data_IF_212792413075
#
_entry.id   IF_212792413075
#
_cell.length_a   1.000
_cell.length_b   1.000
_cell.length_c   1.000
_cell.angle_alpha   90.00
_cell.angle_beta   90.00
_cell.angle_gamma   90.00
#
_symmetry.space_group_name_H-M   'P 1'
#
loop_
_entity.id
_entity.type
_entity.pdbx_description
1 polymer ?
#
# COMPACT_ATOMS: atom_id res chain seq x y z
N UNK A 1 -16.86 21.65 -49.03
CA UNK A 1 -15.33 21.95 -47.96
C UNK A 1 -16.36 22.14 -46.73
N UNK A 2 -16.22 20.81 -46.05
CA UNK A 2 -15.34 20.77 -44.87
C UNK A 2 -15.60 21.53 -43.21
N UNK A 3 -15.33 20.88 -41.97
CA UNK A 3 -14.84 19.61 -41.58
C UNK A 3 -15.77 18.97 -40.25
N UNK A 4 -15.76 17.70 -40.33
CA UNK A 4 -16.07 16.98 -39.04
C UNK A 4 -15.19 17.18 -37.76
N UNK A 5 -15.67 17.96 -36.93
CA UNK A 5 -14.79 17.61 -35.78
C UNK A 5 -15.18 16.36 -34.82
N UNK A 6 -14.55 15.28 -34.89
CA UNK A 6 -14.57 14.24 -33.60
C UNK A 6 -13.87 14.50 -32.64
N UNK A 7 -14.53 14.89 -31.70
CA UNK A 7 -13.93 15.49 -29.98
C UNK A 7 -13.47 13.76 -29.65
N UNK A 8 -12.27 13.65 -29.40
CA UNK A 8 -11.65 12.74 -29.11
C UNK A 8 -12.01 12.71 -27.20
N UNK A 9 -12.59 11.32 -27.14
CA UNK A 9 -13.16 11.19 -25.87
C UNK A 9 -12.02 11.10 -24.87
N UNK A 10 -11.55 11.76 -23.72
CA UNK A 10 -10.82 11.64 -22.65
C UNK A 10 -11.10 10.12 -21.99
N UNK A 11 -9.93 9.00 -22.27
CA UNK A 11 -10.26 8.02 -21.35
C UNK A 11 -10.45 8.14 -19.82
N UNK A 12 -11.61 8.30 -19.25
CA UNK A 12 -12.17 8.78 -18.06
C UNK A 12 -11.96 7.36 -17.21
N UNK A 13 -10.58 7.63 -16.42
CA UNK A 13 -10.07 6.49 -16.09
C UNK A 13 -10.89 6.50 -14.28
N UNK A 14 -11.74 5.31 -14.67
CA UNK A 14 -13.22 5.42 -13.65
C UNK A 14 -12.34 4.58 -12.45
N UNK A 15 -11.76 5.40 -11.35
CA UNK A 15 -11.75 4.73 -9.80
C UNK A 15 -12.44 4.21 -8.99
N UNK A 16 -12.27 2.63 -9.08
CA UNK A 16 -13.12 2.08 -8.13
C UNK A 16 -12.26 1.58 -7.01
N UNK A 17 -12.58 2.29 -6.28
CA UNK A 17 -12.19 1.58 -4.55
C UNK A 17 -13.41 0.52 -4.17
N UNK A 18 -12.55 -0.51 -3.83
CA UNK A 18 -13.18 -2.03 -3.81
C UNK A 18 -13.68 -1.43 -2.50
N UNK A 19 -15.24 -2.31 -2.17
CA UNK A 19 -16.36 -2.14 -1.35
C UNK A 19 -15.40 -3.09 0.04
N UNK A 20 -15.86 -2.72 1.33
CA UNK A 20 -14.68 -3.51 2.91
C UNK A 20 -14.94 -4.75 2.84
N UNK A 21 -14.21 -5.50 1.63
CA UNK A 21 -14.01 -7.07 2.16
C UNK A 21 -13.50 -7.72 2.74
N UNK A 22 -12.69 -6.67 3.75
CA UNK A 22 -11.63 -7.12 4.74
C UNK A 22 -10.44 -7.22 3.82
N UNK A 23 -10.48 -7.29 2.63
CA UNK A 23 -8.82 -7.35 1.70
C UNK A 23 -8.41 -6.11 1.66
N UNK A 24 -6.81 -5.64 2.16
CA UNK A 24 -6.71 -4.09 1.94
C UNK A 24 -5.92 -3.97 -0.04
N UNK A 25 -6.23 -5.19 0.17
CA UNK A 25 -5.41 -5.78 -1.64
C UNK A 25 -6.21 -6.20 -2.29
N UNK A 26 -6.25 -6.28 -3.69
CA UNK A 26 -6.95 -6.52 -4.86
C UNK A 26 -5.80 -7.25 -5.73
N UNK A 27 -5.44 -8.25 -6.40
CA UNK A 27 -4.55 -8.46 -6.96
C UNK A 27 -5.16 -8.18 -8.32
N UNK A 28 -4.41 -7.25 -9.22
CA UNK A 28 -4.26 -7.49 -10.64
C UNK A 28 -4.48 -8.56 -11.45
N UNK A 29 -5.14 -8.52 -12.65
CA UNK A 29 -5.00 -10.18 -13.54
C UNK A 29 -3.74 -9.84 -13.83
N UNK A 30 -3.01 -11.12 -13.58
CA UNK A 30 -1.66 -11.58 -14.11
C UNK A 30 -0.52 -11.30 -13.03
N UNK A 31 -0.87 -10.52 -11.52
CA UNK A 31 -0.04 -10.43 -10.92
C UNK A 31 0.75 -11.86 -10.53
N UNK A 32 2.14 -11.70 -10.18
CA UNK A 32 2.88 -12.88 -10.48
C UNK A 32 3.90 -12.74 -8.59
N UNK A 33 3.52 -13.44 -8.25
CA UNK A 33 4.53 -13.68 -6.49
C UNK A 33 5.47 -12.96 -6.63
N UNK A 34 6.59 -12.60 -7.92
CA UNK A 34 7.29 -11.61 -7.43
C UNK A 34 7.15 -10.04 -7.39
N UNK A 35 6.06 -10.07 -7.80
CA UNK A 35 5.39 -8.23 -7.80
C UNK A 35 4.79 -8.64 -6.51
N UNK A 36 4.47 -8.84 -6.01
CA UNK A 36 3.89 -9.14 -4.72
C UNK A 36 4.75 -9.39 -3.14
N UNK A 37 6.35 -9.96 -3.51
CA UNK A 37 7.42 -10.08 -2.94
C UNK A 37 7.82 -8.74 -3.22
N UNK A 38 8.00 -8.32 -4.25
CA UNK A 38 8.23 -6.65 -4.32
C UNK A 38 7.42 -5.68 -3.28
N UNK A 39 6.16 -5.77 -3.18
CA UNK A 39 5.43 -4.93 -2.76
C UNK A 39 5.54 -5.16 -1.40
N UNK A 40 6.02 -6.23 -0.47
CA UNK A 40 6.30 -7.15 0.57
C UNK A 40 7.45 -5.91 1.05
N UNK A 41 8.74 -6.51 0.56
CA UNK A 41 9.72 -5.44 0.59
C UNK A 41 9.76 -3.97 0.83
N UNK A 42 9.05 -3.43 -0.16
CA UNK A 42 8.25 -2.13 -0.31
C UNK A 42 7.76 -1.50 0.88
N UNK A 43 6.77 -2.18 1.81
CA UNK A 43 6.08 -1.90 2.81
C UNK A 43 7.14 -2.12 4.03
N UNK A 44 8.21 -3.13 3.79
CA UNK A 44 8.85 -3.38 4.79
C UNK A 44 9.94 -2.10 5.29
N UNK A 45 10.75 -1.57 3.98
CA UNK A 45 11.05 -0.45 4.18
C UNK A 45 10.83 1.16 4.66
N UNK A 46 9.79 0.85 3.97
CA UNK A 46 8.53 2.11 4.56
C UNK A 46 8.10 2.14 6.21
N UNK A 47 7.53 0.82 6.52
CA UNK A 47 7.77 0.92 8.11
C UNK A 47 9.29 0.67 8.90
N UNK A 48 10.41 0.33 8.62
CA UNK A 48 11.70 0.29 8.88
C UNK A 48 11.84 1.85 8.97
N UNK A 49 12.02 2.48 8.06
CA UNK A 49 11.81 4.40 7.55
C UNK A 49 11.24 4.81 8.69
N UNK A 50 10.11 4.57 9.13
CA UNK A 50 8.73 5.28 10.18
C UNK A 50 9.52 4.67 11.33
N UNK A 51 10.20 3.41 11.89
CA UNK A 51 10.40 2.88 13.22
C UNK A 51 11.30 3.44 13.87
N UNK A 52 13.03 3.61 12.53
CA UNK A 52 13.64 4.89 13.40
C UNK A 52 13.20 6.02 13.37
N UNK A 53 12.64 6.48 12.75
CA UNK A 53 11.83 7.87 13.29
C UNK A 53 11.53 8.04 14.71
N UNK A 54 11.67 6.67 15.54
CA UNK A 54 10.80 6.95 16.81
C UNK A 54 11.98 6.30 18.05
N UNK A 55 13.66 6.38 17.51
CA UNK A 55 14.63 5.52 18.18
C UNK A 55 15.61 6.80 18.19
N UNK A 56 16.71 6.79 19.15
CA UNK A 56 18.18 7.14 19.42
C UNK A 56 17.35 9.01 19.21
N UNK A 57 18.46 9.88 18.45
CA UNK A 57 18.55 11.28 18.09
C UNK A 57 17.46 11.49 16.95
N UNK A 58 17.05 10.74 16.01
CA UNK A 58 15.57 10.95 15.70
C UNK A 58 14.21 10.88 15.85
N UNK A 59 14.49 10.02 17.08
CA UNK A 59 13.42 9.77 17.70
C UNK A 59 12.96 11.13 18.82
N UNK A 60 13.67 12.46 18.89
CA UNK A 60 13.22 13.45 19.07
C UNK A 60 12.04 13.89 18.70
N UNK A 61 11.75 14.27 17.84
CA UNK A 61 11.33 14.83 17.04
C UNK A 61 9.42 13.83 17.20
N UNK A 62 9.52 12.54 17.13
CA UNK A 62 8.31 11.74 17.54
C UNK A 62 8.05 12.26 18.71
N UNK A 63 8.88 11.86 20.02
CA UNK A 63 8.35 12.59 21.31
C UNK A 63 8.34 14.05 21.81
N UNK A 64 8.67 14.88 20.83
CA UNK A 64 8.10 15.99 20.67
C UNK A 64 6.91 16.45 20.25
N UNK A 65 6.26 15.11 19.63
CA UNK A 65 5.05 15.37 19.16
C UNK A 65 3.86 15.05 20.39
N UNK A 66 2.57 15.82 20.28
CA UNK A 66 1.38 15.94 21.28
C UNK A 66 0.67 14.75 21.14
N UNK A 67 0.39 14.16 21.81
CA UNK A 67 -0.17 12.65 22.10
C UNK A 67 -1.35 12.25 20.91
N UNK A 68 -2.01 12.96 20.29
CA UNK A 68 -2.72 12.72 19.32
C UNK A 68 -2.20 12.27 18.20
N UNK A 69 -0.72 13.16 17.63
CA UNK A 69 0.24 12.74 16.79
C UNK A 69 0.96 11.62 16.56
N UNK A 70 1.56 11.54 17.87
CA UNK A 70 2.03 10.26 18.09
C UNK A 70 1.17 8.92 18.02
N UNK A 71 0.06 8.94 18.29
CA UNK A 71 -1.04 7.92 18.65
C UNK A 71 -1.13 7.85 17.04
N UNK A 72 -1.44 9.00 16.18
CA UNK A 72 -1.47 8.51 14.93
C UNK A 72 -0.15 8.11 13.54
N UNK A 73 0.93 8.30 13.86
CA UNK A 73 1.60 7.86 13.90
C UNK A 73 2.17 6.33 14.27
N UNK A 74 1.69 5.97 15.23
CA UNK A 74 2.02 4.74 15.76
C UNK A 74 0.98 3.84 14.92
N UNK A 75 -0.33 3.65 14.94
CA UNK A 75 -1.31 4.04 13.91
C UNK A 75 -0.81 3.92 12.47
N UNK A 76 -0.34 4.60 11.74
CA UNK A 76 0.23 4.92 10.36
C UNK A 76 1.36 3.10 10.50
N UNK A 77 2.03 3.30 11.21
CA UNK A 77 3.35 1.88 11.75
C UNK A 77 2.38 0.58 11.63
N UNK A 78 1.31 0.69 12.27
CA UNK A 78 0.57 -0.63 12.60
C UNK A 78 -0.11 -0.89 11.17
N UNK A 79 -0.56 -0.30 10.61
CA UNK A 79 -1.72 -0.21 9.17
C UNK A 79 -0.10 -0.98 8.73
N UNK A 80 0.98 -0.38 7.99
CA UNK A 80 1.73 -0.86 7.07
C UNK A 80 1.97 -2.54 7.34
N UNK A 81 2.32 -2.20 8.92
CA UNK A 81 2.48 -4.28 9.50
C UNK A 81 1.02 -4.75 9.17
N UNK A 82 -0.34 -4.38 8.90
CA UNK A 82 -1.11 -5.03 8.81
C UNK A 82 -1.54 -5.63 7.50
N UNK A 83 -0.53 -4.65 6.35
CA UNK A 83 -0.44 -4.49 4.71
C UNK A 83 0.47 -5.60 4.02
N UNK A 84 1.71 -5.74 5.01
CA UNK A 84 2.36 -6.66 4.86
C UNK A 84 2.26 -8.35 5.56
N UNK A 85 1.38 -8.21 6.41
CA UNK A 85 0.76 -9.51 6.73
C UNK A 85 -0.27 -9.71 5.84
N UNK A 86 -0.94 -9.00 4.75
CA UNK A 86 -2.14 -9.51 4.29
C UNK A 86 -1.52 -9.46 3.19
N UNK A 87 -0.61 -9.20 2.66
CA UNK A 87 0.62 -9.57 1.52
C UNK A 87 1.42 -10.99 1.17
N UNK A 88 1.89 -10.96 2.78
CA UNK A 88 2.07 -12.61 2.87
C UNK A 88 1.11 -13.41 2.97
N UNK A 89 -0.03 -13.45 3.22
CA UNK A 89 -0.98 -14.68 3.29
C UNK A 89 -1.49 -14.40 1.86
N UNK A 90 -1.19 -13.37 0.80
CA UNK A 90 -1.82 -13.71 -0.73
C UNK A 90 -0.23 -14.12 -1.38
N UNK A 91 0.43 -13.87 -1.09
CA UNK A 91 1.87 -15.01 -1.63
C UNK A 91 1.74 -16.27 -1.21
N UNK A 92 1.50 -16.52 -0.39
CA UNK A 92 1.75 -17.51 -0.16
C UNK A 92 0.37 -18.68 -0.49
N UNK A 93 -0.64 -18.53 -0.93
CA UNK A 93 -2.16 -18.72 -1.37
C UNK A 93 -1.58 -18.55 -2.78
N UNK A 94 -1.05 -17.91 -3.69
CA UNK A 94 -0.90 -17.74 -5.00
C UNK A 94 0.25 -18.65 -5.47
N UNK A 95 1.14 -18.79 -4.05
CA UNK A 95 2.63 -20.07 -4.18
C UNK A 95 1.95 -21.63 -4.18
N UNK A 96 0.51 -21.90 -3.52
CA UNK A 96 -0.09 -22.47 -3.58
C UNK A 96 -1.29 -23.26 -4.76
N UNK A 97 -1.57 -22.27 -5.56
CA UNK A 97 -2.46 -22.57 -6.65
C UNK A 97 -1.49 -22.78 -7.58
N UNK A 98 -0.33 -22.41 -7.92
CA UNK A 98 0.55 -22.58 -9.06
C UNK A 98 1.64 -23.99 -9.05
N UNK A 99 0.96 -24.77 -8.05
CA UNK A 99 1.67 -26.33 -7.82
C UNK A 99 0.45 -27.39 -8.41
#
# INVERSE_FOLDING_TARGET
>A
MSAKIMKAGEPTTVMTFPDASGDLYVLAPGATTGIIQDQIRARLAQLDALINMTIGEQGEAFRGMNDELQDRFMWACGSISNEVCQLAKISAAKLREGK
#
